data_IF_931827315368
#
_entry.id   IF_931827315368
#
_cell.length_a   1.000
_cell.length_b   1.000
_cell.length_c   1.000
_cell.angle_alpha   90.00
_cell.angle_beta   90.00
_cell.angle_gamma   90.00
#
_symmetry.space_group_name_H-M   'P 1'
#
loop_
_entity.id
_entity.type
_entity.pdbx_description
1 polymer ?
#
# COMPACT_ATOMS: atom_id res chain seq x y z
N UNK A 1 0.21 9.75 28.35
CA UNK A 1 -1.12 9.64 27.98
C UNK A 1 -1.77 11.03 27.31
N UNK A 2 -1.37 12.04 27.93
CA UNK A 2 -1.76 13.47 27.80
C UNK A 2 -1.62 14.25 26.05
N UNK A 3 -0.82 13.80 25.34
CA UNK A 3 -0.41 14.42 24.64
C UNK A 3 -1.76 14.07 23.04
N UNK A 4 -2.14 12.58 22.67
CA UNK A 4 -3.53 12.46 22.03
C UNK A 4 -4.55 13.36 22.44
N UNK A 5 -4.68 13.25 23.16
CA UNK A 5 -5.96 14.06 23.81
C UNK A 5 -5.97 15.48 23.72
N UNK A 6 -4.74 16.15 24.00
CA UNK A 6 -4.79 17.49 23.72
C UNK A 6 -4.90 17.20 22.34
N UNK A 7 -4.26 16.59 21.22
CA UNK A 7 -4.64 16.76 19.98
C UNK A 7 -6.12 16.97 19.32
N UNK A 8 -7.08 15.99 20.10
CA UNK A 8 -8.38 15.85 19.96
C UNK A 8 -9.08 17.33 19.71
N UNK A 9 -8.97 18.22 21.44
CA UNK A 9 -9.04 19.33 21.77
C UNK A 9 -8.22 20.75 21.69
N UNK A 10 -7.30 20.63 20.90
CA UNK A 10 -6.43 21.52 20.51
C UNK A 10 -5.79 21.58 19.43
N UNK A 11 -5.92 20.80 18.72
CA UNK A 11 -5.24 20.16 17.59
C UNK A 11 -6.16 20.90 16.67
N UNK A 12 -5.12 20.87 15.27
CA UNK A 12 -5.57 21.39 13.88
C UNK A 12 -5.41 20.32 12.73
N UNK A 13 -7.09 20.34 12.45
CA UNK A 13 -7.42 19.49 11.08
C UNK A 13 -5.90 19.42 10.39
N UNK A 14 -5.81 18.50 9.64
CA UNK A 14 -4.96 18.19 8.36
C UNK A 14 -5.46 17.72 7.51
N UNK A 15 -5.60 17.66 6.01
CA UNK A 15 -5.97 17.01 5.23
C UNK A 15 -4.76 16.22 4.83
N UNK A 16 -4.90 15.11 4.11
CA UNK A 16 -4.09 14.13 3.97
C UNK A 16 -4.78 13.31 2.58
N UNK A 17 -4.03 13.33 1.78
CA UNK A 17 -4.22 12.45 0.25
C UNK A 17 -3.75 10.84 0.50
N UNK A 18 -4.60 10.25 -0.31
CA UNK A 18 -4.42 8.65 0.21
C UNK A 18 -4.60 7.86 -1.34
N UNK A 19 -4.49 6.72 -1.63
CA UNK A 19 -4.99 5.61 -2.58
C UNK A 19 -6.09 5.34 -2.38
N UNK A 20 -6.73 4.86 -3.64
CA UNK A 20 -7.82 3.60 -3.68
C UNK A 20 -7.67 3.00 -4.69
N UNK A 21 -7.65 1.56 -4.72
CA UNK A 21 -7.95 0.56 -5.20
C UNK A 21 -9.22 0.11 -5.75
N UNK A 22 -8.91 -0.10 -7.14
CA UNK A 22 -10.48 -0.85 -8.09
C UNK A 22 -11.09 -1.51 -7.29
N UNK A 23 -10.59 -2.12 -6.04
CA UNK A 23 -11.56 -3.20 -5.02
C UNK A 23 -11.93 -1.93 -3.92
N UNK A 24 -11.94 -0.77 -3.85
CA UNK A 24 -11.98 -0.15 -2.74
C UNK A 24 -11.24 -0.35 -1.52
N UNK A 25 -10.18 -0.77 -1.66
CA UNK A 25 -9.03 -0.82 -0.83
C UNK A 25 -8.48 0.72 -0.37
N UNK A 26 -7.92 0.74 0.75
CA UNK A 26 -7.55 2.19 1.10
C UNK A 26 -5.60 2.03 1.50
N UNK A 27 -5.16 2.88 0.35
CA UNK A 27 -4.06 2.87 1.53
C UNK A 27 -3.45 4.38 2.43
N UNK A 28 -2.79 4.50 3.22
CA UNK A 28 -2.61 6.11 3.99
C UNK A 28 -0.96 6.46 4.15
N UNK A 29 -0.50 5.43 4.16
CA UNK A 29 1.27 5.57 4.07
C UNK A 29 2.09 4.96 3.01
N UNK A 30 1.69 3.46 2.53
CA UNK A 30 2.53 3.09 1.54
C UNK A 30 1.95 1.59 1.14
N UNK A 31 2.01 1.54 -0.31
CA UNK A 31 2.07 0.50 -0.58
C UNK A 31 3.62 -0.58 -1.47
N UNK A 32 3.63 -1.21 -1.20
CA UNK A 32 4.86 -2.44 -1.41
C UNK A 32 4.54 -3.64 -1.95
N UNK A 33 5.32 -4.07 -3.31
CA UNK A 33 5.19 -5.61 -3.68
C UNK A 33 7.10 -5.93 -3.92
N UNK A 34 6.92 -6.84 -3.98
CA UNK A 34 6.34 -7.74 -2.95
C UNK A 34 6.12 -7.06 -1.65
N UNK A 35 5.19 -8.20 -0.95
CA UNK A 35 4.94 -7.44 0.43
C UNK A 35 5.95 -7.66 1.26
N UNK A 36 7.12 -7.48 1.43
CA UNK A 36 8.33 -8.11 2.12
C UNK A 36 8.24 -6.72 3.83
N UNK A 37 8.52 -7.64 4.61
CA UNK A 37 8.60 -7.23 5.99
C UNK A 37 7.52 -7.74 6.55
N UNK A 38 6.46 -7.60 6.27
CA UNK A 38 5.00 -8.30 6.81
C UNK A 38 5.40 -9.81 7.65
N UNK A 39 5.48 -10.20 8.75
CA UNK A 39 4.74 -11.60 8.72
C UNK A 39 3.46 -11.95 8.34
N UNK A 40 4.00 -12.88 7.23
CA UNK A 40 2.64 -14.08 6.83
C UNK A 40 2.27 -14.05 7.44
N UNK A 41 1.22 -13.64 8.50
CA UNK A 41 -0.28 -14.55 8.93
C UNK A 41 -0.91 -15.02 8.09
N UNK A 42 -0.85 -16.12 7.54
CA UNK A 42 -2.06 -16.55 6.21
C UNK A 42 -2.92 -16.39 7.21
N UNK A 43 -3.64 -15.74 6.77
CA UNK A 43 -5.12 -15.22 7.00
C UNK A 43 -5.71 -16.39 5.39
N UNK A 44 -5.55 -17.56 5.66
CA UNK A 44 -6.27 -18.30 4.41
C UNK A 44 -7.38 -17.76 4.00
N UNK A 45 -7.59 -17.23 3.10
CA UNK A 45 -8.73 -16.55 2.43
C UNK A 45 -9.45 -17.81 1.49
N UNK A 46 -10.60 -18.28 1.74
CA UNK A 46 -10.95 -18.93 1.26
C UNK A 46 -11.55 -18.11 0.11
N UNK A 47 -11.69 -18.57 -1.02
CA UNK A 47 -13.17 -18.09 -2.37
C UNK A 47 -14.28 -17.96 -1.67
N UNK A 48 -14.92 -16.49 -1.88
CA UNK A 48 -16.58 -16.53 -2.18
C UNK A 48 -16.99 -15.01 -2.06
N UNK A 49 -16.84 -13.91 -3.07
CA UNK A 49 -17.17 -12.69 -2.84
C UNK A 49 -18.93 -12.21 -2.80
N UNK A 50 -19.50 -12.95 -2.67
CA UNK A 50 -20.73 -12.07 -2.51
C UNK A 50 -21.91 -12.16 -1.35
N UNK A 51 -21.15 -12.94 0.01
CA UNK A 51 -21.62 -12.79 1.08
C UNK A 51 -21.49 -11.97 1.79
N UNK A 52 -20.68 -10.70 1.62
CA UNK A 52 -20.65 -9.13 2.24
C UNK A 52 -22.00 -8.64 2.85
N UNK A 53 -22.85 -8.78 2.68
CA UNK A 53 -24.12 -8.50 3.38
C UNK A 53 -24.87 -8.76 4.44
N UNK A 54 -24.56 -9.79 5.20
CA UNK A 54 -25.43 -10.58 5.66
C UNK A 54 -24.38 -11.32 6.93
N UNK A 55 -23.99 -10.74 8.00
CA UNK A 55 -23.88 -11.08 9.55
C UNK A 55 -23.13 -12.07 9.94
N UNK A 56 -23.18 -12.06 11.62
CA UNK A 56 -22.60 -12.67 12.41
C UNK A 56 -22.99 -14.49 12.78
N UNK A 57 -21.85 -14.99 13.06
CA UNK A 57 -22.03 -16.34 14.03
C UNK A 57 -22.41 -17.45 12.82
N UNK A 58 -21.28 -18.48 12.17
CA UNK A 58 -21.39 -19.59 12.18
C UNK A 58 -19.55 -20.17 11.64
N UNK A 59 -19.17 -20.66 12.82
CA UNK A 59 -17.74 -21.52 12.58
C UNK A 59 -18.77 -22.98 12.64
N UNK A 60 -17.88 -23.73 11.82
CA UNK A 60 -17.83 -24.88 11.92
C UNK A 60 -17.75 -25.65 10.67
N UNK A 61 -16.55 -26.72 10.39
CA UNK A 61 -16.46 -27.54 9.51
C UNK A 61 -16.14 -27.57 7.80
N UNK A 62 -15.21 -27.27 7.27
CA UNK A 62 -14.80 -28.02 5.92
C UNK A 62 -13.07 -29.03 6.50
N UNK A 63 -12.90 -29.63 5.57
CA UNK A 63 -11.88 -30.52 5.40
C UNK A 63 -10.72 -29.57 5.12
N UNK A 64 -9.33 -29.94 5.05
CA UNK A 64 -8.12 -29.31 5.00
C UNK A 64 -7.74 -30.20 3.85
N UNK A 65 -7.88 -29.44 2.35
CA UNK A 65 -6.88 -30.22 1.30
C UNK A 65 -5.12 -30.10 1.50
N UNK A 66 -4.60 -30.50 0.76
CA UNK A 66 -2.93 -30.91 1.05
C UNK A 66 -2.09 -29.42 -0.01
N UNK A 67 -1.43 -28.91 1.21
CA UNK A 67 -0.68 -27.99 0.98
C UNK A 67 0.42 -28.51 -0.21
N UNK A 68 0.46 -27.20 -1.42
CA UNK A 68 1.11 -27.74 -2.51
C UNK A 68 2.62 -27.18 -2.21
N UNK A 69 3.64 -27.70 -2.27
CA UNK A 69 5.10 -27.05 -1.59
C UNK A 69 5.31 -25.95 -2.65
N UNK A 70 5.35 -24.89 -1.81
CA UNK A 70 5.57 -23.70 -2.17
C UNK A 70 6.54 -22.94 -2.49
N UNK A 71 7.27 -22.82 -3.39
CA UNK A 71 8.41 -22.78 -3.59
C UNK A 71 9.19 -21.54 -2.76
N UNK A 72 10.24 -21.49 -2.60
CA UNK A 72 10.21 -20.17 -2.24
C UNK A 72 10.75 -19.15 -2.77
N UNK A 73 9.73 -17.30 -2.30
CA UNK A 73 9.10 -16.59 -2.98
C UNK A 73 10.25 -16.42 -3.82
N UNK A 74 10.05 -16.44 -5.06
CA UNK A 74 10.91 -15.44 -6.27
C UNK A 74 11.05 -13.60 -5.53
N UNK A 75 12.06 -13.59 -5.26
CA UNK A 75 12.91 -13.00 -4.81
C UNK A 75 12.45 -10.77 -6.16
N UNK A 76 12.23 -11.71 -7.12
CA UNK A 76 11.67 -10.73 -8.34
C UNK A 76 11.03 -11.53 -9.08
N UNK A 77 10.16 -10.10 -9.34
CA UNK A 77 8.85 -10.42 -10.26
C UNK A 77 8.61 -9.91 -11.61
N UNK A 78 8.22 -10.08 -12.47
CA UNK A 78 8.11 -9.17 -13.73
C UNK A 78 6.70 -8.96 -13.90
N UNK A 79 6.51 -7.57 -13.41
CA UNK A 79 5.62 -6.47 -13.59
C UNK A 79 6.02 -5.64 -14.58
N UNK A 80 4.77 -4.98 -14.70
CA UNK A 80 4.45 -3.72 -16.02
C UNK A 80 4.13 -2.74 -14.79
N UNK A 81 4.08 -2.17 -14.73
CA UNK A 81 4.16 -0.71 -14.00
C UNK A 81 3.82 0.70 -14.73
N UNK A 82 2.27 1.06 -15.00
CA UNK A 82 1.57 2.56 -15.57
C UNK A 82 1.88 3.48 -14.62
N UNK A 83 1.93 4.77 -14.66
CA UNK A 83 1.64 6.11 -13.94
C UNK A 83 1.03 6.82 -14.63
N UNK A 84 -0.16 7.26 -14.90
CA UNK A 84 -1.13 7.81 -15.56
C UNK A 84 -1.20 7.39 -17.00
N UNK A 85 -0.94 6.21 -17.17
CA UNK A 85 -0.84 5.44 -18.54
C UNK A 85 0.40 5.58 -19.09
N UNK A 86 1.36 6.03 -18.67
CA UNK A 86 3.04 6.05 -19.33
C UNK A 86 3.33 4.80 -18.47
N UNK A 87 4.06 3.72 -18.82
CA UNK A 87 4.88 2.86 -18.83
C UNK A 87 6.28 2.91 -17.92
N UNK A 88 6.42 2.70 -17.08
CA UNK A 88 7.60 3.00 -16.12
C UNK A 88 8.50 1.90 -16.56
N UNK A 89 7.95 0.83 -16.46
CA UNK A 89 8.56 -0.67 -16.80
C UNK A 89 7.88 -1.82 -16.90
N UNK A 90 7.99 -2.64 -17.94
CA UNK A 90 6.91 -3.39 -18.28
C UNK A 90 7.60 -5.04 -18.86
N UNK A 91 7.13 -6.28 -18.77
CA UNK A 91 7.12 -7.66 -18.26
C UNK A 91 8.09 -7.85 -18.36
N UNK A 92 8.75 -7.81 -19.99
CA UNK A 92 10.25 -8.10 -20.17
C UNK A 92 11.81 -8.01 -18.90
N UNK A 93 11.29 -6.67 -18.09
CA UNK A 93 12.46 -6.24 -17.13
C UNK A 93 12.22 -6.81 -15.76
N UNK A 94 12.80 -7.63 -15.21
CA UNK A 94 12.23 -8.31 -13.82
C UNK A 94 12.46 -7.20 -12.69
N UNK A 95 11.60 -6.74 -11.64
CA UNK A 95 11.84 -6.03 -10.51
C UNK A 95 11.89 -6.41 -9.18
N UNK A 96 12.73 -6.34 -8.36
CA UNK A 96 12.88 -6.63 -7.26
C UNK A 96 12.08 -6.03 -6.31
N UNK A 97 11.62 -5.00 -6.40
CA UNK A 97 10.46 -4.27 -5.93
C UNK A 97 9.52 -3.04 -6.56
N UNK A 98 8.62 -2.72 -6.34
CA UNK A 98 7.72 -1.47 -6.29
C UNK A 98 7.38 -1.09 -5.05
N UNK A 99 7.09 0.17 -4.80
CA UNK A 99 6.73 1.26 -3.90
C UNK A 99 5.95 2.26 -4.12
N UNK A 100 5.11 2.48 -3.59
CA UNK A 100 3.91 3.60 -4.17
C UNK A 100 3.17 4.51 -2.91
N UNK A 101 3.91 5.68 -2.65
CA UNK A 101 3.56 6.55 -1.67
C UNK A 101 2.32 7.54 -2.07
N UNK A 102 1.43 8.29 -1.15
CA UNK A 102 0.93 9.43 -1.56
C UNK A 102 1.38 10.09 -1.33
N UNK A 103 1.82 11.49 -2.25
CA UNK A 103 2.48 12.59 -1.87
C UNK A 103 1.32 13.55 -1.62
N UNK A 104 1.71 14.66 -1.66
CA UNK A 104 1.08 15.79 -1.73
C UNK A 104 0.45 16.52 -3.17
N UNK A 105 -0.44 17.33 -3.10
CA UNK A 105 -1.17 17.38 -4.86
C UNK A 105 -1.77 16.92 -5.16
N UNK A 106 -2.10 15.91 -4.41
CA UNK A 106 -3.27 14.79 -5.51
C UNK A 106 -2.13 13.72 -6.29
N UNK A 107 -1.08 13.63 -5.89
CA UNK A 107 0.12 12.62 -6.70
C UNK A 107 0.37 11.54 -5.89
N UNK A 108 0.93 10.57 -6.25
CA UNK A 108 1.25 9.30 -5.51
C UNK A 108 2.92 9.41 -6.31
N UNK A 109 4.00 9.01 -5.13
CA UNK A 109 5.37 8.82 -5.79
C UNK A 109 5.44 7.41 -6.16
N UNK A 110 5.84 7.09 -7.05
CA UNK A 110 6.37 5.23 -7.95
C UNK A 110 7.60 5.74 -7.36
N UNK A 111 8.05 4.34 -7.07
CA UNK A 111 9.71 4.14 -7.45
C UNK A 111 9.65 2.55 -7.63
N UNK A 112 10.42 2.16 -8.40
CA UNK A 112 10.70 0.46 -9.08
C UNK A 112 11.83 0.79 -9.35
N UNK A 113 12.41 -0.68 -8.51
CA UNK A 113 13.56 -1.43 -8.44
C UNK A 113 14.01 -2.29 -9.20
N UNK A 114 14.74 -2.15 -10.14
CA UNK A 114 14.51 -3.63 -11.06
C UNK A 114 15.70 -4.03 -10.50
N UNK A 115 15.47 -5.93 -11.01
CA UNK A 115 16.66 -6.94 -10.94
C UNK A 115 17.51 -6.38 -11.16
N UNK A 116 19.05 -5.98 -10.06
CA UNK A 116 20.37 -5.90 -10.43
C UNK A 116 20.66 -7.14 -10.84
N UNK A 117 21.64 -7.84 -11.84
CA UNK A 117 22.25 -8.82 -12.54
C UNK A 117 23.62 -7.76 -12.71
N UNK A 118 24.50 -7.48 -11.28
CA UNK A 118 25.50 -6.89 -11.50
C UNK A 118 26.14 -5.24 -11.22
N UNK A 119 26.62 -4.79 -11.54
CA UNK A 119 26.62 -3.43 -11.22
C UNK A 119 24.56 -3.00 -10.61
N UNK A 120 24.58 -2.11 -9.56
CA UNK A 120 23.89 -1.29 -8.74
C UNK A 120 22.97 -1.08 -9.85
N UNK A 121 21.58 -1.44 -10.44
CA UNK A 121 20.76 -0.62 -11.17
C UNK A 121 20.00 0.27 -10.29
N UNK A 122 20.01 1.36 -10.92
CA UNK A 122 19.78 2.73 -10.29
C UNK A 122 18.01 2.97 -10.31
N UNK A 123 17.39 3.10 -9.65
CA UNK A 123 15.78 2.90 -9.34
C UNK A 123 15.30 3.94 -10.07
N UNK A 124 14.02 3.60 -10.89
CA UNK A 124 12.82 4.17 -12.04
C UNK A 124 12.18 4.68 -11.03
N UNK A 125 12.13 6.51 -11.02
CA UNK A 125 11.08 7.53 -9.83
C UNK A 125 9.95 7.37 -11.16
N UNK A 126 8.66 8.07 -10.63
CA UNK A 126 7.75 8.73 -11.55
C UNK A 126 6.98 9.31 -10.27
N UNK A 127 6.06 10.12 -10.67
CA UNK A 127 4.76 10.89 -9.82
C UNK A 127 3.77 10.87 -10.88
N UNK A 128 2.29 10.49 -10.59
CA UNK A 128 1.21 10.83 -10.91
C UNK A 128 -0.36 10.07 -10.30
N UNK A 129 -1.08 10.50 -11.04
CA UNK A 129 -2.37 10.45 -10.00
C UNK A 129 -3.40 9.01 -10.14
N UNK A 130 -2.93 7.79 -11.18
CA UNK A 130 -3.55 6.38 -11.17
C UNK A 130 -2.04 6.11 -11.61
N UNK A 131 -2.15 4.56 -10.61
CA UNK A 131 -0.41 3.18 -10.69
C UNK A 131 -1.59 2.07 -11.13
N UNK A 132 -0.83 1.43 -12.57
CA UNK A 132 -1.91 0.53 -12.15
C UNK A 132 -0.51 -0.49 -12.78
N UNK A 133 -0.64 -1.86 -11.49
CA UNK A 133 0.61 -2.50 -11.65
C UNK A 133 0.06 -4.21 -12.36
N UNK A 134 0.57 -4.67 -13.28
CA UNK A 134 0.03 -6.15 -13.75
C UNK A 134 0.86 -6.91 -14.47
N UNK A 135 0.80 -8.17 -14.00
CA UNK A 135 1.80 -9.46 -14.11
C UNK A 135 1.07 -10.77 -13.77
N UNK A 136 1.95 -11.99 -13.48
CA UNK A 136 1.45 -12.97 -13.75
C UNK A 136 0.39 -13.16 -12.75
N UNK A 137 1.05 -12.90 -11.81
CA UNK A 137 0.24 -13.10 -10.40
C UNK A 137 1.24 -12.22 -9.02
N UNK A 138 0.47 -11.42 -8.52
CA UNK A 138 1.40 -10.75 -7.33
C UNK A 138 0.48 -10.36 -5.92
N UNK A 139 1.77 -10.30 -4.74
CA UNK A 139 0.79 -10.07 -3.77
C UNK A 139 1.60 -8.62 -3.39
N UNK A 140 0.51 -7.30 -2.69
CA UNK A 140 1.15 -6.20 -1.87
C UNK A 140 0.68 -6.48 -0.87
N UNK A 141 1.62 -5.07 0.11
CA UNK A 141 1.40 -4.76 0.98
C UNK A 141 0.53 -3.46 1.13
N UNK A 142 -0.50 -3.11 1.66
CA UNK A 142 -1.42 -1.67 1.57
C UNK A 142 -0.95 -1.72 3.10
N UNK A 143 -0.46 -0.74 3.32
CA UNK A 143 0.04 -0.25 5.23
C UNK A 143 0.36 -2.04 5.83
N UNK A 144 -0.61 -2.44 6.53
CA UNK A 144 -0.30 -3.46 7.17
C UNK A 144 -1.14 -4.42 6.45
N UNK A 145 -1.87 -4.51 5.37
CA UNK A 145 -2.91 -5.49 5.03
C UNK A 145 -2.20 -5.52 3.96
N UNK A 146 -1.97 -7.17 3.62
CA UNK A 146 -1.69 -7.96 2.44
C UNK A 146 -2.75 -8.52 1.71
N UNK A 147 -2.89 -8.40 0.39
CA UNK A 147 -3.37 -8.77 -0.29
C UNK A 147 -3.37 -9.68 -1.62
N UNK A 148 -3.99 -10.41 -2.55
CA UNK A 148 -3.69 -10.91 -3.42
C UNK A 148 -3.37 -12.40 -3.12
N UNK A 149 -2.84 -12.96 -4.08
CA UNK A 149 -2.93 -13.11 -5.93
C UNK A 149 -3.79 -12.42 -6.48
N UNK A 150 -3.06 -11.45 -7.41
CA UNK A 150 -3.93 -10.54 -8.14
C UNK A 150 -3.39 -11.09 -9.88
N UNK A 151 -3.16 -10.56 -10.57
CA UNK A 151 -2.97 -10.40 -12.06
C UNK A 151 -2.72 -8.66 -12.39
N UNK A 152 -3.70 -7.92 -11.80
CA UNK A 152 -3.54 -6.44 -11.85
C UNK A 152 -4.37 -5.68 -10.88
N UNK A 153 -4.00 -4.86 -10.59
CA UNK A 153 -4.71 -4.01 -9.35
C UNK A 153 -4.56 -2.17 -9.93
N UNK A 154 -5.48 -1.01 -9.80
CA UNK A 154 -4.97 -0.10 -10.12
C UNK A 154 -5.09 0.60 -9.07
N UNK A 155 -4.26 1.84 -8.40
CA UNK A 155 -4.67 2.92 -7.33
C UNK A 155 -4.70 4.24 -7.91
N UNK A 156 -5.80 4.87 -7.35
CA UNK A 156 -6.22 6.15 -8.08
C UNK A 156 -5.67 7.24 -6.92
N UNK A 157 -5.31 8.28 -6.88
CA UNK A 157 -4.94 9.35 -5.52
C UNK A 157 -6.24 9.96 -4.99
N UNK A 158 -6.75 10.27 -4.08
CA UNK A 158 -8.07 10.92 -3.71
C UNK A 158 -7.19 12.04 -2.41
N UNK A 159 -7.18 13.15 -3.42
CA UNK A 159 -6.65 14.57 -3.06
C UNK A 159 -7.04 15.13 -1.70
N UNK A 160 -6.58 15.43 -0.47
CA UNK A 160 -7.34 15.76 1.17
C UNK A 160 -8.43 14.88 1.23
N UNK A 161 -8.62 13.67 1.03
CA UNK A 161 -9.37 13.00 1.03
C UNK A 161 -9.51 12.46 2.73
N UNK A 162 -8.72 12.35 3.29
CA UNK A 162 -8.50 11.57 4.82
C UNK A 162 -8.27 12.85 5.82
N UNK A 163 -9.18 13.65 6.73
CA UNK A 163 -8.90 14.86 7.77
C UNK A 163 -8.42 13.89 9.24
N UNK A 164 -6.97 14.70 9.36
CA UNK A 164 -6.44 14.21 10.51
C UNK A 164 -6.31 15.10 11.53
N UNK A 165 -6.65 15.40 13.21
CA UNK A 165 -6.15 16.03 13.75
C UNK A 165 -5.00 16.02 14.30
N UNK A 166 -3.86 16.93 14.11
CA UNK A 166 -2.65 16.87 14.55
C UNK A 166 -2.27 18.20 15.65
N UNK A 167 -1.44 17.66 16.71
CA UNK A 167 -1.35 19.22 17.33
C UNK A 167 -0.32 20.15 16.57
N UNK A 168 -1.41 21.29 17.17
CA UNK A 168 -0.41 22.36 16.49
C UNK A 168 0.31 22.81 17.28
N UNK A 169 1.79 23.35 16.70
CA UNK A 169 2.70 23.91 16.74
C UNK A 169 2.30 25.09 18.22
N UNK A 170 1.90 25.27 19.30
CA UNK A 170 1.91 26.08 19.91
C UNK A 170 3.44 26.59 20.33
N UNK A 171 3.51 27.93 20.48
CA UNK A 171 4.81 28.42 20.30
C UNK A 171 5.37 28.56 21.48
N UNK A 172 6.88 27.87 21.54
CA UNK A 172 7.92 28.31 22.72
C UNK A 172 7.28 29.68 23.25
N UNK A 173 6.60 29.61 24.08
CA UNK A 173 6.25 30.81 24.62
C UNK A 173 7.77 31.26 25.49
N UNK A 174 8.32 31.89 24.97
CA UNK A 174 9.65 33.07 25.54
C UNK A 174 8.79 33.28 26.96
N UNK A 175 9.24 32.50 27.88
CA UNK A 175 9.01 32.83 29.40
C UNK A 175 10.30 33.75 29.53
N UNK A 176 9.65 34.90 29.22
CA UNK A 176 10.66 36.52 30.18
C UNK A 176 9.95 36.62 31.28
N UNK A 177 11.16 35.86 32.32
CA UNK A 177 11.27 36.83 33.90
C UNK A 177 11.27 37.91 34.07
N UNK A 178 11.08 38.15 35.45
CA UNK A 178 10.99 39.78 35.12
C UNK A 178 12.34 40.32 35.69
#
# INVERSE_FOLDING_TARGET
>A
AVGAARAVLEGAERRMDLLVDDSDGVVLGSLRIPPVGATVREAADTDRPWLRTCHSLVRTLVPARPSRTVSAPERHARLRVEVDGHTLVDLHQPVEAVSVVPAAAGTARVEVRPLSVGAEASPLLAEGRTVTVSGAHFRYRADSLVSGPVRTRTWEVREGAWGLTVPTAQGTGRFRGP
#
